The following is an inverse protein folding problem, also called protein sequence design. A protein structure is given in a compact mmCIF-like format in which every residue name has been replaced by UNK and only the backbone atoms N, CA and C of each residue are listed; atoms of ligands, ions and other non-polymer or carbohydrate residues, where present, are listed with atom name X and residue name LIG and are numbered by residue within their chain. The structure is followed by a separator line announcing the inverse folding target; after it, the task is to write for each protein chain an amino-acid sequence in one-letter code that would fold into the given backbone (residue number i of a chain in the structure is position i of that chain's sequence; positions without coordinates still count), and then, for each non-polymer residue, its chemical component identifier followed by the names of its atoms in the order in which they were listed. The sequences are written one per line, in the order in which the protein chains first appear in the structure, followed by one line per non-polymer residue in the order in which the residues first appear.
data_IF_253869461976
#
_entry.id   IF_253869461976
#
_cell.length_a   1.000
_cell.length_b   1.000
_cell.length_c   1.000
_cell.angle_alpha   90.00
_cell.angle_beta   90.00
_cell.angle_gamma   90.00
#
_symmetry.space_group_name_H-M   'P 1'
#
loop_
_entity.id
_entity.type
_entity.pdbx_description
1 polymer ?
#
# COMPACT_ATOMS: atom_id res chain seq x y z
N UNK A 1 9.18 -29.23 16.89
CA UNK A 1 10.06 -28.64 15.60
C UNK A 1 9.68 -26.98 15.60
N UNK A 2 8.70 -26.32 16.77
CA UNK A 2 8.23 -25.10 16.85
C UNK A 2 9.14 -23.99 17.69
N UNK A 3 9.50 -24.54 18.33
CA UNK A 3 10.48 -23.12 18.76
C UNK A 3 11.92 -22.96 18.42
N UNK A 4 12.26 -23.66 17.70
CA UNK A 4 13.20 -22.95 16.61
C UNK A 4 13.02 -22.10 15.25
N UNK A 5 11.50 -22.42 14.78
CA UNK A 5 11.37 -21.68 13.94
C UNK A 5 10.82 -19.90 14.35
N UNK A 6 10.09 -20.08 15.75
CA UNK A 6 9.63 -18.31 16.31
C UNK A 6 10.78 -18.26 16.21
N UNK A 7 12.35 -18.63 17.16
CA UNK A 7 13.55 -18.19 17.35
C UNK A 7 13.94 -17.47 16.06
N UNK A 8 14.12 -18.33 15.08
CA UNK A 8 14.68 -17.49 13.61
C UNK A 8 13.75 -17.13 13.25
N UNK A 9 12.68 -16.83 13.44
CA UNK A 9 11.78 -15.26 13.31
C UNK A 9 11.96 -14.55 13.83
N UNK A 10 12.16 -14.23 14.60
CA UNK A 10 12.26 -12.90 16.07
C UNK A 10 13.86 -12.36 15.45
N UNK A 11 14.48 -13.11 15.06
CA UNK A 11 15.55 -12.55 15.03
C UNK A 11 15.88 -12.04 13.69
N UNK A 12 15.09 -12.63 12.18
CA UNK A 12 14.46 -11.94 11.17
C UNK A 12 14.09 -10.48 11.42
N UNK A 13 13.30 -10.73 12.21
CA UNK A 13 12.52 -9.57 12.25
C UNK A 13 13.23 -8.21 13.22
N UNK A 14 14.04 -8.12 14.07
CA UNK A 14 14.95 -7.79 14.71
C UNK A 14 15.88 -7.00 13.95
N UNK A 15 16.84 -8.57 12.96
CA UNK A 15 17.91 -8.08 12.07
C UNK A 15 16.69 -7.15 10.80
N UNK A 16 15.77 -7.05 10.35
CA UNK A 16 15.20 -5.78 9.92
C UNK A 16 15.07 -4.73 10.62
N UNK A 17 14.47 -4.83 11.38
CA UNK A 17 14.11 -2.90 12.36
C UNK A 17 15.39 -2.34 12.76
N UNK A 18 16.78 -3.75 12.66
CA UNK A 18 18.15 -2.84 13.11
C UNK A 18 18.96 -2.12 11.87
N UNK A 19 18.96 -2.91 10.73
CA UNK A 19 19.77 -3.18 9.60
C UNK A 19 19.87 -1.40 9.09
N UNK A 20 18.66 -0.70 8.84
CA UNK A 20 18.46 0.47 7.94
C UNK A 20 19.45 1.67 8.78
N UNK A 21 19.35 1.75 10.53
CA UNK A 21 20.16 2.17 11.04
C UNK A 21 21.59 2.54 11.17
N UNK A 22 22.14 1.62 10.11
CA UNK A 22 23.60 1.49 9.90
C UNK A 22 23.82 1.87 8.24
N UNK A 23 22.68 1.51 7.56
CA UNK A 23 23.01 1.97 6.25
C UNK A 23 22.62 3.06 5.12
N UNK A 24 22.87 3.45 4.25
CA UNK A 24 23.20 4.72 3.33
C UNK A 24 21.39 5.02 2.95
N UNK A 25 21.20 6.63 2.47
CA UNK A 25 20.07 6.80 2.03
C UNK A 25 19.55 5.88 0.86
N UNK A 26 20.72 5.49 0.10
CA UNK A 26 20.10 4.45 -1.27
C UNK A 26 19.72 3.25 -0.97
N UNK A 27 20.18 2.46 0.26
CA UNK A 27 20.03 1.35 0.46
C UNK A 27 18.65 1.28 1.17
N UNK A 28 18.44 2.18 2.18
CA UNK A 28 17.10 2.40 2.99
C UNK A 28 15.95 2.77 1.62
N UNK A 29 16.25 3.77 0.88
CA UNK A 29 15.22 3.79 -0.08
C UNK A 29 14.89 2.10 -0.77
N UNK A 30 15.88 1.37 -1.29
CA UNK A 30 15.03 0.25 -1.92
C UNK A 30 14.65 -0.89 -0.86
N UNK A 31 15.06 -0.44 0.55
CA UNK A 31 14.43 -1.11 1.16
C UNK A 31 13.02 -0.89 1.53
N UNK A 32 12.80 0.42 1.59
CA UNK A 32 11.56 1.39 1.48
C UNK A 32 10.43 0.22 0.45
N UNK A 33 10.84 -0.03 -0.57
CA UNK A 33 10.78 -0.40 -2.67
C UNK A 33 10.55 -1.77 -2.15
N UNK A 34 11.44 -2.68 -1.95
CA UNK A 34 10.67 -3.92 -0.99
C UNK A 34 10.17 -4.41 -0.21
N UNK A 35 9.88 -3.79 0.85
CA UNK A 35 9.04 -3.45 1.84
C UNK A 35 7.84 -3.60 1.28
N UNK A 36 7.24 -2.57 0.43
CA UNK A 36 6.34 -1.98 0.13
C UNK A 36 6.00 -3.47 -1.06
N UNK A 37 6.38 -3.70 -1.87
CA UNK A 37 6.52 -4.94 -2.62
C UNK A 37 6.37 -6.28 -2.23
N UNK A 38 6.93 -6.51 -0.97
CA UNK A 38 6.59 -7.74 -0.47
C UNK A 38 4.95 -7.34 0.51
N UNK A 39 4.79 -6.27 0.73
CA UNK A 39 3.03 -6.04 1.46
C UNK A 39 1.90 -6.24 0.14
N UNK A 40 2.35 -5.84 -1.21
CA UNK A 40 1.56 -5.99 -2.33
C UNK A 40 1.46 -7.77 -2.73
N UNK A 41 2.71 -7.76 -2.60
CA UNK A 41 2.63 -9.66 -3.28
C UNK A 41 2.26 -10.19 -2.06
N UNK A 42 2.12 -10.15 -0.91
CA UNK A 42 1.17 -10.80 0.29
C UNK A 42 -0.15 -10.21 0.00
N UNK A 43 -0.24 -9.07 0.08
CA UNK A 43 -1.85 -9.00 -0.11
C UNK A 43 -2.75 -9.78 -1.27
N UNK A 44 -2.03 -9.50 -2.55
CA UNK A 44 -2.41 -10.29 -3.80
C UNK A 44 -2.45 -11.87 -3.50
N UNK A 45 -1.63 -12.56 -2.76
CA UNK A 45 -1.43 -13.62 -2.59
C UNK A 45 -2.36 -14.38 -1.53
N UNK A 46 -2.90 -12.91 -1.07
CA UNK A 46 -4.01 -13.82 0.30
C UNK A 46 -5.41 -13.86 -0.39
N UNK A 47 -5.70 -13.35 -1.86
CA UNK A 47 -6.97 -13.30 -2.49
C UNK A 47 -6.23 -14.24 -3.87
N UNK A 48 -5.47 -14.53 -4.19
CA UNK A 48 -5.39 -15.54 -5.74
C UNK A 48 -4.65 -16.50 -5.42
N UNK A 49 -3.91 -16.25 -4.39
CA UNK A 49 -3.10 -18.16 -3.96
C UNK A 49 -4.43 -18.61 -2.87
N UNK A 50 -4.75 -18.02 -1.87
CA UNK A 50 -5.74 -18.87 -0.69
C UNK A 50 -6.68 -19.04 -1.58
N UNK A 51 -7.57 -18.16 -1.89
CA UNK A 51 -8.60 -17.75 -2.18
C UNK A 51 -9.13 -18.50 -4.13
N UNK A 52 -7.80 -18.64 -4.62
CA UNK A 52 -8.39 -18.58 -6.35
C UNK A 52 -8.83 -17.62 -7.03
N UNK A 53 -9.08 -16.25 -6.49
CA UNK A 53 -9.60 -15.16 -7.27
C UNK A 53 -8.40 -14.28 -7.54
N UNK A 54 -8.03 -14.06 -8.47
CA UNK A 54 -7.15 -13.21 -9.05
C UNK A 54 -8.16 -12.11 -8.89
N UNK A 55 -7.09 -11.14 -8.70
CA UNK A 55 -7.77 -9.56 -8.63
C UNK A 55 -6.46 -8.62 -9.21
N UNK A 56 -7.41 -8.21 -10.54
CA UNK A 56 -6.43 -6.98 -10.99
C UNK A 56 -6.87 -5.30 -10.03
N UNK A 57 -7.36 -5.11 -9.21
CA UNK A 57 -7.99 -4.07 -9.01
C UNK A 57 -7.18 -3.50 -7.15
N UNK A 58 -5.95 -4.17 -7.40
CA UNK A 58 -5.12 -4.32 -6.38
C UNK A 58 -4.01 -2.24 -6.00
N UNK A 59 -4.35 -1.84 -7.74
CA UNK A 59 -3.98 -0.65 -7.72
C UNK A 59 -4.40 0.16 -7.45
N UNK A 60 -5.62 0.22 -7.11
CA UNK A 60 -7.08 1.03 -6.53
C UNK A 60 -6.51 1.28 -4.94
N UNK A 61 -6.48 0.07 -4.29
CA UNK A 61 -6.30 0.17 -2.92
C UNK A 61 -5.32 0.94 -2.33
N UNK A 62 -3.73 0.43 -3.21
CA UNK A 62 -3.04 0.92 -3.04
C UNK A 62 -2.77 2.38 -3.27
N UNK A 63 -3.33 3.22 -4.27
CA UNK A 63 -3.52 4.07 -4.99
C UNK A 63 -4.41 4.96 -3.69
N UNK A 64 -5.55 4.61 -3.30
CA UNK A 64 -6.01 5.40 -2.25
C UNK A 64 -5.49 5.06 -0.59
N UNK A 65 -4.45 4.23 -0.34
CA UNK A 65 -3.58 4.42 0.80
C UNK A 65 -2.53 5.62 0.67
N UNK A 66 -2.20 5.59 -1.16
CA UNK A 66 -0.88 6.71 -1.27
C UNK A 66 -1.30 7.98 -1.31
N UNK A 67 -2.70 8.33 -1.41
CA UNK A 67 -3.35 9.09 -1.77
C UNK A 67 -4.05 10.17 -0.54
N UNK A 68 -4.35 8.88 0.03
CA UNK A 68 -4.55 9.01 1.45
C UNK A 68 -3.48 10.07 2.40
N UNK A 69 -2.74 9.20 2.27
CA UNK A 69 -1.90 9.71 3.32
C UNK A 69 -1.20 11.05 2.80
N UNK A 70 -1.06 10.94 1.82
CA UNK A 70 -0.40 12.26 0.66
C UNK A 70 -1.58 13.74 1.22
N UNK A 71 -2.37 13.32 1.04
CA UNK A 71 -3.53 15.15 0.84
C UNK A 71 -3.60 14.85 2.73
N UNK A 72 -3.26 14.53 3.34
CA UNK A 72 -3.29 14.54 4.73
C UNK A 72 -1.69 15.31 4.83
N UNK A 73 -0.92 15.48 4.35
CA UNK A 73 0.26 16.18 4.46
C UNK A 73 -0.16 17.18 3.51
N UNK A 74 -0.23 16.98 2.56
CA UNK A 74 -0.60 18.23 1.66
C UNK A 74 -1.36 19.12 2.39
N UNK A 75 -2.62 18.52 2.97
CA UNK A 75 -4.02 19.89 2.80
C UNK A 75 -3.84 20.59 4.29
N UNK A 76 -3.01 19.46 5.08
CA UNK A 76 -3.47 19.60 6.72
C UNK A 76 -2.04 19.97 7.47
N UNK A 77 -0.79 19.28 6.66
CA UNK A 77 0.25 19.68 7.35
C UNK A 77 0.53 18.10 8.42
N UNK A 78 -0.58 17.22 8.45
CA UNK A 78 -0.23 16.00 9.60
C UNK A 78 0.93 15.36 8.95
N UNK A 79 1.44 14.36 9.80
CA UNK A 79 2.89 14.00 9.85
C UNK A 79 2.36 12.28 9.47
N UNK A 80 3.06 12.03 8.16
CA UNK A 80 2.79 11.27 7.49
C UNK A 80 2.75 9.64 8.25
N UNK A 81 3.11 9.15 9.63
CA UNK A 81 2.26 9.16 10.48
C UNK A 81 1.13 8.38 10.70
N UNK A 82 -0.05 9.37 10.38
CA UNK A 82 -0.79 8.91 10.42
C UNK A 82 -1.68 8.51 9.39
N UNK A 83 -0.85 8.77 8.43
CA UNK A 83 -1.24 7.93 6.40
C UNK A 83 -0.84 6.31 7.02
N UNK A 84 -0.29 5.95 7.90
CA UNK A 84 -0.12 4.63 8.33
C UNK A 84 -1.83 4.20 8.72
N UNK A 85 -2.45 4.74 9.38
CA UNK A 85 -3.87 4.37 9.70
C UNK A 85 -4.69 4.69 9.10
N UNK A 86 -4.66 5.71 8.31
CA UNK A 86 -5.53 6.53 7.10
C UNK A 86 -5.29 5.82 5.96
N UNK A 87 -4.72 4.78 5.19
CA UNK A 87 -4.57 4.22 4.27
C UNK A 87 -5.39 2.82 4.33
N UNK A 88 -5.13 2.26 5.29
CA UNK A 88 -6.16 0.93 5.79
C UNK A 88 -7.28 1.51 6.02
N UNK A 89 -7.76 2.83 6.48
CA UNK A 89 -9.39 2.52 6.65
C UNK A 89 -9.88 3.28 5.42
N UNK A 90 -9.01 3.87 4.62
CA UNK A 90 -10.13 4.34 3.47
C UNK A 90 -9.81 2.92 2.44
N UNK A 91 -8.99 1.90 2.37
CA UNK A 91 -8.99 0.43 1.50
C UNK A 91 -10.14 0.03 2.15
N UNK A 92 -10.49 -0.22 3.75
CA UNK A 92 -11.67 -1.27 4.22
C UNK A 92 -12.69 -0.15 3.61
N UNK A 93 -13.10 0.70 3.84
CA UNK A 93 -14.13 1.70 3.76
C UNK A 93 -14.73 1.30 2.54
N UNK A 94 -13.86 1.40 0.93
CA UNK A 94 -13.76 1.12 -0.21
C UNK A 94 -14.07 -0.19 -0.77
N UNK A 95 -13.63 -0.98 -0.16
CA UNK A 95 -13.15 -2.28 -0.18
C UNK A 95 -14.13 -3.24 0.16
N UNK A 96 -15.26 -2.91 1.22
CA UNK A 96 -15.92 -3.64 1.76
C UNK A 96 -17.06 -3.58 0.08
N UNK A 97 -17.57 -2.14 0.13
CA UNK A 97 -18.60 -2.68 -0.67
C UNK A 97 -18.39 -3.09 -2.37
N UNK A 98 -17.01 -3.31 -2.61
CA UNK A 98 -16.29 -3.35 -4.03
C UNK A 98 -16.37 -5.19 -3.41
N UNK A 99 -16.37 -5.37 -2.24
CA UNK A 99 -15.62 -7.04 -1.95
C UNK A 99 -17.23 -7.72 -1.63
N UNK A 100 -18.33 -7.41 -1.36
CA UNK A 100 -19.70 -7.53 -1.24
C UNK A 100 -20.65 -7.80 -2.81
N UNK A 101 -19.77 -6.72 -3.67
CA UNK A 101 -20.66 -6.89 -4.73
C UNK A 101 -19.73 -8.01 -5.29
N UNK A 102 -18.31 -7.64 -5.90
CA UNK A 102 -17.35 -8.66 -6.33
C UNK A 102 -17.44 -10.05 -6.16
N UNK A 103 -17.75 -10.39 -4.66
CA UNK A 103 -17.46 -11.95 -4.32
C UNK A 103 -18.45 -12.95 -4.66
N UNK A 104 -19.34 -11.77 -5.27
CA UNK A 104 -20.62 -12.64 -5.64
C UNK A 104 -20.49 -13.52 -7.22
N UNK A 105 -19.81 -13.01 -7.71
CA UNK A 105 -19.25 -13.53 -9.00
C UNK A 105 -18.08 -14.66 -8.85
N UNK A 106 -18.05 -15.41 -10.03
CA UNK A 106 -17.62 -16.79 -9.88
C UNK A 106 -16.52 -16.92 -11.09
N UNK A 107 -14.95 -17.41 -10.77
CA UNK A 107 -14.26 -17.77 -11.98
C UNK A 107 -13.90 -16.88 -12.56
N UNK A 108 -13.46 -16.82 -13.85
CA UNK A 108 -12.83 -15.72 -14.38
C UNK A 108 -13.81 -13.86 -14.61
N UNK A 109 -14.86 -14.01 -14.21
CA UNK A 109 -15.86 -13.02 -14.05
C UNK A 109 -15.39 -12.12 -12.95
N UNK A 110 -14.73 -12.80 -11.87
CA UNK A 110 -14.37 -12.08 -10.65
C UNK A 110 -12.94 -11.05 -10.90
N UNK A 111 -12.43 -11.79 -11.47
CA UNK A 111 -10.90 -10.85 -12.16
C UNK A 111 -11.28 -9.88 -13.34
N UNK A 112 -12.40 -9.55 -14.32
CA UNK A 112 -12.77 -8.71 -15.05
C UNK A 112 -13.82 -7.71 -14.52
N UNK A 113 -14.54 -7.96 -13.71
CA UNK A 113 -15.02 -6.74 -12.61
C UNK A 113 -13.83 -6.30 -11.98
N UNK A 114 -12.96 -6.55 -11.47
CA UNK A 114 -11.83 -5.82 -10.73
C UNK A 114 -10.92 -5.02 -11.73
N UNK A 115 -10.81 -5.99 -13.27
CA UNK A 115 -10.50 -5.07 -14.31
C UNK A 115 -10.66 -3.72 -14.61
N UNK A 116 -12.24 -4.06 -14.12
CA UNK A 116 -12.91 -2.66 -15.05
C UNK A 116 -13.19 -1.59 -13.94
N UNK A 117 -13.20 -2.72 -12.65
CA UNK A 117 -13.27 -1.54 -11.16
C UNK A 117 -11.79 -0.87 -11.46
N UNK A 118 -10.55 -1.10 -11.75
CA UNK A 118 -9.24 -0.46 -11.72
C UNK A 118 -9.24 0.66 -12.48
N UNK A 119 -9.95 0.70 -13.88
CA UNK A 119 -10.13 1.47 -15.18
C UNK A 119 -10.60 2.53 -14.53
N UNK A 120 -12.39 2.29 -14.16
CA UNK A 120 -13.14 3.22 -13.78
C UNK A 120 -12.37 4.31 -12.40
N UNK A 121 -11.86 3.65 -11.35
CA UNK A 121 -10.91 4.49 -10.63
C UNK A 121 -9.48 5.31 -11.15
N UNK A 122 -9.32 4.44 -12.33
CA UNK A 122 -8.20 5.03 -13.03
C UNK A 122 -8.31 6.45 -13.96
N UNK A 123 -9.67 6.09 -14.35
CA UNK A 123 -10.18 7.34 -14.98
C UNK A 123 -10.78 8.32 -14.40
N UNK A 124 -11.22 8.25 -12.52
CA UNK A 124 -11.71 9.07 -11.50
C UNK A 124 -10.38 9.83 -10.96
N UNK A 125 -9.33 8.96 -10.78
CA UNK A 125 -7.79 9.70 -10.47
C UNK A 125 -7.43 10.80 -11.45
N UNK A 126 -7.22 10.20 -12.99
CA UNK A 126 -7.05 10.85 -13.99
C UNK A 126 -7.68 12.47 -14.56
N UNK A 127 -9.11 12.14 -13.77
CA UNK A 127 -9.70 13.48 -14.25
C UNK A 127 -10.09 14.50 -13.12
N UNK A 128 -9.56 14.42 -11.95
CA UNK A 128 -10.15 14.47 -10.66
C UNK A 128 -8.85 15.55 -10.18
N UNK A 129 -8.76 16.66 -11.30
CA UNK A 129 -7.78 17.75 -10.98
C UNK A 129 -6.88 18.30 -9.50
N UNK A 130 -8.24 18.45 -9.35
CA UNK A 130 -8.44 19.56 -7.85
C UNK A 130 -7.89 18.81 -6.67
N UNK A 131 -8.33 17.54 -6.57
CA UNK A 131 -7.92 16.75 -5.24
C UNK A 131 -6.84 16.52 -5.31
N UNK A 132 -6.68 15.59 -6.66
CA UNK A 132 -5.45 14.53 -7.05
C UNK A 132 -4.40 14.84 -7.96
N UNK A 133 -4.88 16.27 -8.37
CA UNK A 133 -3.55 16.77 -9.25
C UNK A 133 -3.82 16.19 -10.71
N UNK A 134 -4.62 15.61 -11.27
CA UNK A 134 -5.06 14.59 -12.07
C UNK A 134 -4.01 13.60 -12.58
N UNK A 135 -4.15 13.37 -14.32
CA UNK A 135 -2.56 12.81 -14.70
C UNK A 135 -1.24 13.17 -14.01
N UNK A 136 -0.81 14.49 -13.39
CA UNK A 136 0.21 14.66 -12.89
C UNK A 136 0.72 14.29 -11.63
N UNK A 137 -0.26 13.57 -10.73
CA UNK A 137 -0.25 13.08 -9.60
C UNK A 137 -0.11 14.28 -8.57
N UNK A 138 0.40 14.43 -7.52
CA UNK A 138 0.35 15.05 -6.45
C UNK A 138 2.20 14.91 -6.05
N UNK A 139 2.54 16.09 -5.87
CA UNK A 139 4.19 16.25 -5.69
C UNK A 139 4.17 16.36 -4.24
N UNK A 140 4.93 15.69 -3.41
CA UNK A 140 5.01 15.36 -2.05
C UNK A 140 6.39 15.79 -1.33
N UNK A 141 6.46 17.12 -0.81
CA UNK A 141 7.69 17.39 0.00
C UNK A 141 8.45 16.58 1.24
N UNK A 142 9.62 16.59 1.40
CA UNK A 142 9.62 15.92 2.68
C UNK A 142 9.34 15.99 4.22
N UNK A 143 8.53 15.61 4.43
CA UNK A 143 8.53 16.00 6.04
C UNK A 143 9.68 15.59 7.11
N UNK A 144 10.41 14.88 7.00
CA UNK A 144 11.44 14.41 8.12
C UNK A 144 12.36 14.87 7.37
N UNK A 145 13.11 15.99 6.56
CA UNK A 145 14.16 16.72 6.23
C UNK A 145 15.08 15.34 4.95
N UNK A 146 16.03 15.29 5.31
CA UNK A 146 16.94 14.98 4.73
C UNK A 146 16.34 13.18 4.83
N UNK A 147 16.55 12.79 6.44
CA UNK A 147 16.54 11.41 6.37
C UNK A 147 15.48 10.79 6.15
N UNK A 148 15.90 9.28 5.58
CA UNK A 148 14.76 8.58 5.12
C UNK A 148 14.31 7.31 6.19
N UNK A 149 15.09 7.58 7.43
CA UNK A 149 14.96 6.32 8.27
C UNK A 149 13.70 6.41 8.71
N UNK A 150 12.83 7.68 8.80
CA UNK A 150 11.55 7.66 9.11
C UNK A 150 10.43 6.67 8.51
N UNK A 151 10.95 6.97 6.55
CA UNK A 151 9.74 6.80 6.01
C UNK A 151 10.46 5.01 5.86
N UNK A 152 11.07 4.60 6.06
CA UNK A 152 11.52 3.24 5.98
C UNK A 152 10.51 2.47 7.71
N UNK A 153 10.86 3.06 8.32
CA UNK A 153 9.42 2.20 10.04
C UNK A 153 8.04 2.61 9.46
N UNK A 154 7.42 3.46 8.45
CA UNK A 154 5.97 3.45 7.88
C UNK A 154 5.78 2.34 7.42
N UNK A 155 6.53 2.19 6.22
CA UNK A 155 6.90 1.29 5.24
C UNK A 155 6.14 0.04 4.72
#
# INVERSE_FOLDING_TARGET
MTKRRWFLLTILGIVIVVIPLFLGGYIQHLLILVMMWITMAIAWNLLGGYTGCVSFGHAVFFGLGAYGGGLLLLHWDISPWWGMIVGPVLAIIIGIPIGLICFRLRGPYFALALLALNEAFRIVFTNWVSVLGGASGIVISRTFGSEKLPYYYIA
#
